data_IF_524495654219
#
_entry.id   IF_524495654219
#
_cell.length_a   1.000
_cell.length_b   1.000
_cell.length_c   1.000
_cell.angle_alpha   90.00
_cell.angle_beta   90.00
_cell.angle_gamma   90.00
#
_symmetry.space_group_name_H-M   'P 1'
#
loop_
_entity.id
_entity.type
_entity.pdbx_description
1 polymer ?
#
# COMPACT_ATOMS: atom_id res chain seq x y z
N UNK A 1 -72.44 -11.61 15.34
CA UNK A 1 -71.58 -11.03 15.04
C UNK A 1 -70.53 -11.33 16.45
N UNK A 2 -69.78 -12.70 16.09
CA UNK A 2 -68.45 -13.09 17.00
C UNK A 2 -67.74 -13.94 16.04
N UNK A 3 -67.72 -14.59 15.65
CA UNK A 3 -66.50 -15.87 14.78
C UNK A 3 -66.31 -14.95 13.52
N UNK A 4 -66.56 -13.88 12.66
CA UNK A 4 -66.23 -13.51 11.69
C UNK A 4 -65.35 -12.59 12.71
N UNK A 5 -65.49 -11.87 13.05
CA UNK A 5 -64.33 -10.77 13.53
C UNK A 5 -63.13 -11.56 14.60
N UNK A 6 -63.00 -12.86 15.12
CA UNK A 6 -62.09 -13.84 15.68
C UNK A 6 -61.20 -14.17 14.47
N UNK A 7 -62.19 -14.76 13.06
CA UNK A 7 -61.04 -15.38 12.35
C UNK A 7 -59.93 -14.40 11.65
N UNK A 8 -61.11 -12.96 11.30
CA UNK A 8 -60.23 -11.39 10.83
C UNK A 8 -58.54 -11.44 11.73
N UNK A 9 -59.23 -11.21 12.99
CA UNK A 9 -57.81 -10.87 13.85
C UNK A 9 -56.91 -12.23 13.80
N UNK A 10 -57.17 -13.55 14.11
CA UNK A 10 -56.18 -14.42 13.89
C UNK A 10 -55.14 -14.19 12.59
N UNK A 11 -56.07 -14.24 11.14
CA UNK A 11 -55.71 -14.25 10.27
C UNK A 11 -54.31 -12.75 10.06
N UNK A 12 -54.61 -11.85 10.70
CA UNK A 12 -53.92 -10.06 10.76
C UNK A 12 -52.57 -10.57 11.61
N UNK A 13 -52.63 -11.12 12.41
CA UNK A 13 -51.80 -11.40 13.45
C UNK A 13 -50.60 -12.34 12.57
N UNK A 14 -51.28 -13.81 12.07
CA UNK A 14 -50.41 -14.77 11.09
C UNK A 14 -49.58 -13.83 10.08
N UNK A 15 -50.37 -12.67 9.31
CA UNK A 15 -49.51 -11.78 8.09
C UNK A 15 -49.03 -11.37 8.87
N UNK A 16 -49.43 -10.57 9.62
CA UNK A 16 -48.00 -9.62 10.71
C UNK A 16 -47.04 -10.05 11.16
N UNK A 17 -46.97 -11.31 11.60
CA UNK A 17 -45.70 -12.01 12.39
C UNK A 17 -44.92 -12.95 11.03
N UNK A 18 -45.19 -13.28 9.55
CA UNK A 18 -44.63 -13.06 8.55
C UNK A 18 -44.07 -12.00 7.82
N UNK A 19 -44.61 -11.03 7.91
CA UNK A 19 -44.08 -9.50 7.21
C UNK A 19 -43.02 -9.20 8.62
N UNK A 20 -43.36 -9.24 9.92
CA UNK A 20 -42.13 -8.74 10.72
C UNK A 20 -40.98 -9.95 10.41
N UNK A 21 -40.52 -10.76 10.47
CA UNK A 21 -39.91 -12.08 10.15
C UNK A 21 -39.19 -11.52 8.85
N UNK A 22 -39.96 -11.24 7.75
CA UNK A 22 -38.75 -10.59 6.55
C UNK A 22 -38.25 -9.54 6.63
N UNK A 23 -39.01 -8.63 7.31
CA UNK A 23 -38.31 -7.04 7.72
C UNK A 23 -37.20 -7.31 8.60
N UNK A 24 -37.34 -8.13 9.85
CA UNK A 24 -36.28 -8.21 10.76
C UNK A 24 -34.84 -9.08 9.66
N UNK A 25 -35.14 -10.22 8.74
CA UNK A 25 -33.96 -10.76 8.49
C UNK A 25 -33.34 -9.90 7.33
N UNK A 26 -34.54 -9.03 6.55
CA UNK A 26 -33.78 -7.87 5.05
C UNK A 26 -32.90 -6.98 6.48
N UNK A 27 -33.69 -6.60 7.35
CA UNK A 27 -32.80 -5.71 8.12
C UNK A 27 -31.70 -6.11 8.84
N UNK A 28 -31.16 -7.40 8.97
CA UNK A 28 -30.17 -8.05 9.38
C UNK A 28 -29.38 -8.06 8.30
N UNK A 29 -29.83 -8.29 6.66
CA UNK A 29 -28.53 -8.28 6.12
C UNK A 29 -27.98 -7.08 5.44
N UNK A 30 -29.23 -5.68 5.78
CA UNK A 30 -28.69 -4.46 5.59
C UNK A 30 -27.75 -4.00 6.26
N UNK A 31 -28.03 -4.60 7.67
CA UNK A 31 -26.97 -4.10 8.66
C UNK A 31 -25.66 -4.61 8.50
N UNK A 32 -25.80 -6.01 8.18
CA UNK A 32 -24.85 -6.26 7.58
C UNK A 32 -23.68 -5.57 6.45
N UNK A 33 -24.02 -5.93 5.76
CA UNK A 33 -23.65 -4.92 4.40
C UNK A 33 -23.49 -3.65 4.57
N UNK A 34 -24.03 -2.66 5.61
CA UNK A 34 -23.80 -1.54 6.18
C UNK A 34 -22.51 -1.74 6.97
N UNK A 35 -22.30 -2.52 7.65
CA UNK A 35 -20.90 -2.78 8.42
C UNK A 35 -19.58 -3.06 7.90
N UNK A 36 -19.84 -4.12 6.43
CA UNK A 36 -18.91 -4.33 5.44
C UNK A 36 -18.28 -2.68 4.41
N UNK A 37 -19.08 -2.13 4.28
CA UNK A 37 -19.09 -0.86 3.52
C UNK A 37 -18.41 0.14 4.38
N UNK A 38 -18.78 0.02 5.65
CA UNK A 38 -18.41 1.40 6.91
C UNK A 38 -16.65 0.61 6.91
N UNK A 39 -16.60 -0.65 7.08
CA UNK A 39 -15.39 -1.62 6.96
C UNK A 39 -14.55 -0.65 6.17
N UNK A 40 -15.01 -1.33 4.94
CA UNK A 40 -14.52 -0.69 3.57
C UNK A 40 -14.05 0.00 3.13
N UNK A 41 -14.62 1.08 3.47
CA UNK A 41 -14.75 2.75 3.46
C UNK A 41 -13.56 3.31 5.00
N UNK A 42 -13.41 2.90 5.82
CA UNK A 42 -12.90 3.01 6.88
C UNK A 42 -11.49 3.05 6.31
N UNK A 43 -11.16 1.79 6.06
CA UNK A 43 -9.91 1.32 5.23
C UNK A 43 -9.47 2.07 4.29
N UNK A 44 -10.02 2.76 3.25
CA UNK A 44 -9.90 3.12 2.09
C UNK A 44 -9.50 4.49 2.45
N UNK A 45 -10.10 5.20 3.63
CA UNK A 45 -9.91 6.62 3.29
C UNK A 45 -8.48 6.87 4.73
N UNK A 46 -8.67 5.85 5.60
CA UNK A 46 -7.42 5.90 6.69
C UNK A 46 -5.91 5.01 6.59
N UNK A 47 -6.24 4.43 5.48
CA UNK A 47 -4.92 3.23 5.42
C UNK A 47 -4.41 3.91 4.03
N UNK A 48 -3.12 4.55 4.08
CA UNK A 48 -2.12 4.85 3.35
C UNK A 48 -0.67 4.48 4.06
N UNK A 49 0.18 4.11 2.22
CA UNK A 49 1.50 3.98 2.80
C UNK A 49 2.66 5.00 2.81
N UNK A 50 3.26 5.61 3.57
CA UNK A 50 3.16 7.10 3.18
C UNK A 50 5.02 7.06 3.07
N UNK A 51 5.35 7.55 2.37
CA UNK A 51 6.70 7.60 1.91
C UNK A 51 7.65 8.84 2.77
N UNK A 52 8.49 8.77 3.88
CA UNK A 52 9.07 9.56 4.49
C UNK A 52 9.97 10.68 3.81
N UNK A 53 10.95 9.57 3.73
CA UNK A 53 12.30 10.06 2.48
C UNK A 53 12.73 9.24 1.80
N UNK A 54 13.42 9.56 0.74
CA UNK A 54 13.76 8.94 -0.52
C UNK A 54 15.47 9.24 -0.71
N UNK A 55 16.26 8.38 -1.04
CA UNK A 55 17.48 8.60 -0.44
C UNK A 55 17.74 7.50 -2.33
N UNK A 56 18.82 8.25 -2.84
CA UNK A 56 19.70 7.71 -4.20
C UNK A 56 20.92 7.56 -3.73
N UNK A 57 21.64 6.54 -4.23
CA UNK A 57 23.05 6.03 -4.29
C UNK A 57 23.82 6.73 -5.91
N UNK A 58 24.24 7.36 -6.06
CA UNK A 58 24.84 7.74 -7.61
C UNK A 58 26.02 7.20 -7.60
N UNK A 59 26.38 6.86 -8.33
CA UNK A 59 27.83 6.23 -8.84
C UNK A 59 28.69 7.72 -9.53
N UNK A 60 29.36 7.91 -8.33
CA UNK A 60 30.32 9.13 -8.91
C UNK A 60 31.19 9.36 -9.76
N UNK A 61 31.65 8.12 -10.33
CA UNK A 61 32.59 7.54 -11.59
C UNK A 61 31.66 7.90 -13.10
N UNK A 62 30.70 7.39 -13.27
CA UNK A 62 29.70 7.23 -14.12
C UNK A 62 28.51 8.34 -13.69
N UNK A 63 28.32 9.11 -12.71
CA UNK A 63 27.27 10.28 -12.66
C UNK A 63 26.19 9.99 -13.07
N UNK A 64 25.93 8.94 -12.42
CA UNK A 64 24.25 8.32 -12.80
C UNK A 64 23.98 7.84 -11.17
N UNK A 65 22.45 7.82 -10.79
CA UNK A 65 21.97 7.23 -10.10
C UNK A 65 20.75 5.45 -10.76
N UNK A 66 21.86 4.55 -9.72
CA UNK A 66 20.80 3.40 -10.41
C UNK A 66 20.28 2.35 -9.05
N UNK A 67 20.94 3.26 -7.68
CA UNK A 67 19.99 2.51 -6.80
C UNK A 67 19.52 3.58 -5.68
N UNK A 68 17.96 3.21 -5.60
CA UNK A 68 17.13 3.92 -4.52
C UNK A 68 16.81 3.22 -3.17
N UNK A 69 16.87 4.16 -2.12
CA UNK A 69 16.17 3.99 -0.86
C UNK A 69 15.61 4.91 -0.29
N UNK A 70 13.91 4.03 -0.43
CA UNK A 70 12.81 5.10 0.20
C UNK A 70 12.63 4.44 1.64
N UNK A 71 12.70 5.63 2.40
CA UNK A 71 12.18 4.75 4.13
C UNK A 71 10.64 5.15 3.88
N UNK A 72 9.47 4.35 4.41
CA UNK A 72 8.49 4.19 4.18
C UNK A 72 7.82 3.51 5.82
N UNK A 73 6.43 4.37 5.89
CA UNK A 73 5.87 4.27 7.17
C UNK A 73 4.42 4.17 6.61
N UNK A 74 3.43 3.64 8.08
CA UNK A 74 1.99 3.55 7.64
C UNK A 74 1.74 4.82 8.53
N UNK A 75 0.75 5.34 7.66
CA UNK A 75 -0.31 6.54 8.00
C UNK A 75 -1.09 6.68 9.37
N UNK A 76 -1.51 7.78 9.50
CA UNK A 76 -1.77 8.02 11.17
C UNK A 76 -2.90 7.10 10.73
N UNK A 77 -3.40 6.28 11.70
CA UNK A 77 -4.28 5.42 11.91
C UNK A 77 -4.95 4.33 11.03
N UNK A 78 -3.74 4.05 9.53
CA UNK A 78 -4.31 3.17 8.64
C UNK A 78 -3.18 1.63 9.53
N UNK A 79 -4.49 0.68 8.85
CA UNK A 79 -4.42 -0.94 9.40
C UNK A 79 -3.26 -1.45 8.80
N UNK A 80 -2.60 -2.69 9.57
CA UNK A 80 -1.65 -3.02 8.59
C UNK A 80 -1.30 -4.13 7.41
N UNK A 81 -0.07 -3.11 6.79
CA UNK A 81 -0.16 -3.30 5.46
C UNK A 81 0.88 -4.69 5.16
N UNK A 82 0.68 -5.75 4.37
CA UNK A 82 1.76 -6.47 4.32
C UNK A 82 2.18 -6.37 2.55
N UNK A 83 3.38 -6.06 2.74
CA UNK A 83 4.36 -5.78 1.34
C UNK A 83 4.65 -6.90 -0.12
N UNK A 84 3.96 -8.03 0.69
CA UNK A 84 4.05 -9.24 -0.07
C UNK A 84 3.06 -8.83 -1.15
N UNK A 85 2.05 -7.59 -0.78
CA UNK A 85 1.28 -7.49 -2.04
C UNK A 85 1.07 -5.93 -2.05
N UNK A 86 2.70 -5.35 -2.19
CA UNK A 86 2.42 -3.79 -2.69
C UNK A 86 3.41 -4.10 -3.90
N UNK A 87 3.23 -3.18 -4.67
CA UNK A 87 3.59 -2.99 -5.84
C UNK A 87 4.77 -1.73 -5.88
N UNK A 88 5.99 -1.89 -6.57
CA UNK A 88 6.57 -0.64 -6.54
C UNK A 88 6.39 -0.48 -8.17
N UNK A 89 5.92 0.71 -8.39
CA UNK A 89 6.10 1.31 -9.92
C UNK A 89 7.26 2.43 -10.00
N UNK A 90 7.66 3.07 -11.21
CA UNK A 90 8.91 3.56 -11.57
C UNK A 90 8.65 3.74 -12.74
N UNK A 91 8.44 5.36 -12.41
CA UNK A 91 8.33 5.87 -14.20
C UNK A 91 9.43 7.21 -14.34
N UNK A 92 9.90 7.23 -15.82
CA UNK A 92 10.77 8.06 -16.43
C UNK A 92 10.78 8.49 -17.69
N UNK A 93 10.22 9.44 -17.90
CA UNK A 93 10.08 10.02 -19.17
C UNK A 93 8.33 8.93 -19.96
N UNK A 94 9.50 8.02 -20.96
CA UNK A 94 8.50 7.01 -21.55
C UNK A 94 8.47 5.59 -21.14
N UNK A 95 9.25 5.93 -20.32
CA UNK A 95 9.57 4.33 -19.14
C UNK A 95 8.88 4.13 -18.24
N UNK A 96 8.42 3.21 -18.21
CA UNK A 96 7.48 2.53 -17.18
C UNK A 96 7.83 1.23 -16.65
N UNK A 97 8.50 0.90 -15.64
CA UNK A 97 9.04 -0.24 -14.71
C UNK A 97 7.87 -0.80 -13.45
N UNK A 98 7.86 -1.79 -13.20
CA UNK A 98 6.82 -2.49 -11.86
C UNK A 98 7.77 -3.22 -11.25
N UNK A 99 8.27 -3.59 -10.40
CA UNK A 99 8.85 -4.32 -9.46
C UNK A 99 8.35 -4.63 -7.95
N UNK A 100 8.18 -6.05 -7.77
CA UNK A 100 7.52 -6.84 -7.19
C UNK A 100 8.80 -6.97 -5.61
N UNK A 101 8.05 -7.66 -4.63
CA UNK A 101 8.58 -8.02 -3.28
C UNK A 101 9.58 -8.97 -3.73
N UNK A 102 10.99 -9.25 -3.30
CA UNK A 102 11.40 -10.24 -3.32
C UNK A 102 11.72 -10.94 -1.87
N UNK A 103 11.02 -11.29 -1.61
CA UNK A 103 10.39 -11.84 -0.04
C UNK A 103 12.07 -12.92 0.25
N UNK A 104 12.64 -13.49 -0.33
CA UNK A 104 14.00 -14.36 0.19
C UNK A 104 14.96 -13.98 0.71
N UNK A 105 15.63 -12.57 -0.15
CA UNK A 105 16.40 -11.69 0.44
C UNK A 105 16.12 -10.05 1.72
N UNK A 106 14.48 -10.06 1.89
CA UNK A 106 13.96 -8.80 2.13
C UNK A 106 14.63 -9.18 3.93
N UNK A 107 15.69 -9.34 4.31
CA UNK A 107 16.35 -9.05 5.43
C UNK A 107 17.49 -8.45 5.92
N UNK A 108 17.69 -7.67 7.00
CA UNK A 108 18.74 -6.66 7.36
C UNK A 108 19.98 -7.31 6.77
N UNK A 109 20.10 -8.28 6.37
CA UNK A 109 21.94 -9.01 6.16
C UNK A 109 21.91 -9.15 4.56
N UNK A 110 20.55 -9.44 3.96
CA UNK A 110 20.67 -9.88 2.47
C UNK A 110 20.29 -8.98 1.52
N UNK A 111 19.11 -7.80 2.24
CA UNK A 111 18.61 -6.58 1.36
C UNK A 111 19.97 -6.12 1.01
N UNK A 112 20.38 -5.97 0.16
CA UNK A 112 21.52 -5.11 -0.24
C UNK A 112 21.61 -5.00 -2.18
N UNK A 113 22.70 -4.09 -2.62
CA UNK A 113 21.78 -3.38 -4.01
C UNK A 113 22.67 -4.41 -5.23
N UNK A 114 23.43 -5.12 -4.52
CA UNK A 114 24.30 -6.30 -5.29
C UNK A 114 22.91 -7.78 -5.23
N UNK A 115 21.94 -7.86 -4.21
CA UNK A 115 21.47 -9.36 -4.31
C UNK A 115 20.44 -9.14 -5.12
N UNK A 116 20.12 -7.71 -5.45
CA UNK A 116 18.67 -7.61 -6.23
C UNK A 116 18.80 -7.57 -7.87
N UNK A 117 18.01 -7.93 -8.69
CA UNK A 117 17.37 -8.24 -9.75
C UNK A 117 17.27 -7.33 -10.37
N UNK A 118 17.94 -6.19 -11.38
CA UNK A 118 17.78 -4.93 -11.86
C UNK A 118 16.24 -5.01 -12.07
N UNK A 119 15.23 -3.92 -11.88
CA UNK A 119 14.37 -3.37 -12.43
C UNK A 119 13.11 -4.07 -12.21
N UNK A 120 13.37 -5.17 -11.68
CA UNK A 120 12.06 -6.51 -11.49
C UNK A 120 12.05 -6.51 -10.14
N UNK A 121 12.79 -6.56 -9.39
CA UNK A 121 12.67 -6.90 -8.04
C UNK A 121 13.02 -5.52 -7.09
N UNK A 122 12.51 -5.30 -5.93
CA UNK A 122 12.58 -4.55 -4.48
C UNK A 122 12.88 -5.91 -3.14
N UNK A 123 13.78 -5.12 -2.43
CA UNK A 123 13.80 -6.01 -1.02
C UNK A 123 13.79 -5.00 -0.13
N UNK A 124 13.14 -5.70 1.29
CA UNK A 124 12.94 -4.77 2.28
C UNK A 124 13.63 -4.98 3.14
N UNK A 125 13.97 -3.94 4.55
CA UNK A 125 13.90 -4.64 5.63
C UNK A 125 13.86 -3.45 6.63
N UNK A 126 13.82 -3.89 7.78
CA UNK A 126 13.63 -2.76 9.22
C UNK A 126 14.09 -2.14 9.43
N UNK A 127 13.95 -0.42 9.06
CA UNK A 127 14.79 0.39 10.21
C UNK A 127 14.37 0.79 11.73
N UNK A 128 13.22 0.57 11.45
CA UNK A 128 12.66 0.26 13.52
C UNK A 128 11.50 -0.07 13.46
N UNK A 129 11.42 -1.22 13.84
CA UNK A 129 10.38 -2.13 14.21
C UNK A 129 10.97 -3.88 14.12
N UNK A 130 9.88 -4.57 14.21
CA UNK A 130 10.37 -6.05 13.97
C UNK A 130 10.66 -6.58 12.37
N UNK A 131 10.93 -7.61 12.12
CA UNK A 131 11.85 -8.28 11.02
C UNK A 131 10.86 -8.78 10.05
N UNK A 132 9.48 -8.53 10.12
CA UNK A 132 8.24 -9.63 9.18
C UNK A 132 8.06 -8.73 8.17
N UNK A 133 7.62 -9.00 7.11
CA UNK A 133 7.05 -8.26 5.76
C UNK A 133 5.69 -7.23 6.24
N UNK A 134 5.20 -7.11 7.18
CA UNK A 134 3.68 -6.89 7.70
C UNK A 134 4.15 -5.18 8.30
N UNK A 135 3.96 -4.19 7.53
CA UNK A 135 4.09 -3.06 7.96
C UNK A 135 2.93 -2.63 9.23
N UNK A 136 3.55 -2.08 10.52
CA UNK A 136 2.75 -1.42 11.83
C UNK A 136 2.76 -0.60 12.12
N UNK A 137 2.19 0.07 12.55
CA UNK A 137 1.46 1.69 13.58
C UNK A 137 3.25 1.82 14.20
N UNK A 138 4.12 2.31 13.90
CA UNK A 138 5.22 3.02 14.38
C UNK A 138 6.68 2.36 14.05
N UNK A 139 6.19 1.40 12.52
CA UNK A 139 7.29 0.42 12.01
C UNK A 139 7.96 2.01 11.02
N UNK A 140 9.17 1.75 10.53
CA UNK A 140 9.92 2.16 9.82
C UNK A 140 10.40 1.05 8.62
N UNK A 141 9.86 0.64 7.89
CA UNK A 141 10.84 0.04 6.29
C UNK A 141 11.29 0.49 5.42
N UNK A 142 12.55 0.24 4.92
CA UNK A 142 13.05 0.52 3.93
C UNK A 142 13.15 -0.28 2.84
N UNK A 143 12.78 0.14 1.66
CA UNK A 143 12.70 0.04 0.34
C UNK A 143 13.80 -0.14 -0.44
N UNK A 144 14.59 -1.17 -1.00
CA UNK A 144 15.71 -0.41 -1.77
C UNK A 144 14.95 -1.40 -3.05
N UNK A 145 15.54 -0.45 -4.33
CA UNK A 145 15.46 -0.55 -5.25
C UNK A 145 16.24 -0.31 -6.50
N UNK A 146 16.35 -0.95 -7.17
CA UNK A 146 18.39 -0.93 -8.32
C UNK A 146 17.77 -0.77 -10.00
N UNK A 147 17.84 0.34 -10.32
CA UNK A 147 17.53 0.58 -11.61
C UNK A 147 19.05 -0.15 -12.87
N UNK A 148 18.59 -0.50 -14.11
CA UNK A 148 19.54 -1.13 -14.88
C UNK A 148 20.06 0.22 -15.26
N UNK A 149 21.43 0.14 -16.41
CA UNK A 149 22.76 1.38 -16.58
C UNK A 149 21.83 1.96 -17.53
N UNK A 150 21.23 1.50 -18.31
CA UNK A 150 20.13 1.90 -19.60
C UNK A 150 18.87 2.41 -19.10
N UNK A 151 18.68 2.43 -17.81
CA UNK A 151 17.43 3.39 -17.28
C UNK A 151 18.03 4.18 -16.29
N UNK A 152 19.17 4.44 -15.63
CA UNK A 152 19.86 5.15 -14.73
C UNK A 152 19.55 6.65 -15.04
N UNK A 153 18.90 7.18 -14.05
CA UNK A 153 18.58 8.71 -13.79
C UNK A 153 19.83 9.55 -13.67
N UNK A 154 20.04 10.49 -15.08
CA UNK A 154 21.12 11.49 -14.61
C UNK A 154 20.42 12.48 -13.53
N UNK A 155 21.60 13.46 -13.93
CA UNK A 155 21.34 14.56 -12.90
C UNK A 155 20.10 15.13 -13.56
N UNK A 156 19.36 16.40 -13.11
CA UNK A 156 18.31 17.06 -13.25
C UNK A 156 17.43 16.11 -13.84
N UNK A 157 16.88 15.03 -13.76
CA UNK A 157 16.04 13.80 -14.62
C UNK A 157 14.59 14.37 -13.61
N UNK A 158 13.84 14.21 -13.75
CA UNK A 158 12.33 14.17 -13.54
C UNK A 158 11.92 12.33 -13.28
N UNK A 159 11.43 11.82 -12.40
CA UNK A 159 10.93 10.25 -12.36
C UNK A 159 9.84 10.15 -11.15
N UNK A 160 8.83 9.47 -11.18
CA UNK A 160 7.87 9.53 -10.62
C UNK A 160 8.02 7.78 -9.86
N UNK A 161 7.40 7.85 -8.58
CA UNK A 161 7.81 6.77 -7.86
C UNK A 161 6.18 6.72 -7.32
N UNK A 162 5.47 5.21 -6.93
CA UNK A 162 4.58 4.99 -6.95
C UNK A 162 4.86 4.01 -6.06
N UNK A 163 4.28 3.51 -5.04
CA UNK A 163 3.90 2.54 -4.13
C UNK A 163 2.51 2.28 -3.81
N UNK A 164 2.12 1.08 -4.73
CA UNK A 164 0.56 0.69 -4.44
C UNK A 164 0.60 0.02 -3.86
N UNK A 165 -0.50 -0.41 -2.95
CA UNK A 165 -0.81 -1.28 -1.81
C UNK A 165 -2.12 -2.23 -2.10
N UNK A 166 -2.40 -3.39 -1.98
CA UNK A 166 -3.84 -3.70 -2.03
C UNK A 166 -4.54 -3.21 -1.81
N UNK A 167 -4.61 -2.75 -0.62
CA UNK A 167 -5.29 -2.58 0.24
C UNK A 167 -4.71 -0.58 0.68
N UNK A 168 -5.85 -0.06 0.81
CA UNK A 168 -5.64 1.45 0.78
C UNK A 168 -5.35 2.57 -0.07
N UNK A 169 -4.87 3.95 0.84
CA UNK A 169 -3.86 4.83 -0.63
C UNK A 169 -2.47 4.61 -0.77
N UNK A 170 -2.51 4.38 -1.59
CA UNK A 170 -1.40 5.01 -2.63
C UNK A 170 -0.54 5.77 -2.60
N UNK A 171 0.66 5.82 -2.35
CA UNK A 171 1.66 7.29 -2.59
C UNK A 171 1.98 7.02 -4.10
N UNK A 172 2.02 8.19 -4.43
CA UNK A 172 2.83 8.66 -5.76
C UNK A 172 3.63 9.80 -5.47
N UNK A 173 4.66 9.63 -5.83
CA UNK A 173 6.08 10.49 -5.35
C UNK A 173 6.74 11.60 -6.92
N UNK A 174 6.71 12.66 -6.91
CA UNK A 174 7.18 13.38 -8.19
C UNK A 174 8.63 13.68 -7.75
N UNK A 175 9.49 13.18 -8.25
CA UNK A 175 10.90 13.39 -7.69
C UNK A 175 11.87 14.05 -8.84
N UNK A 176 12.90 14.86 -8.63
CA UNK A 176 13.86 15.23 -9.50
C UNK A 176 15.05 15.04 -8.99
N UNK A 177 16.13 14.65 -9.23
CA UNK A 177 17.66 14.82 -9.20
C UNK A 177 17.99 15.68 -9.19
N UNK A 178 19.11 16.02 -8.33
CA UNK A 178 19.60 17.29 -8.18
C UNK A 178 20.76 17.18 -9.50
N UNK A 179 21.36 18.84 -9.68
CA UNK A 179 22.60 18.84 -10.68
C UNK A 179 23.69 18.06 -10.39
N UNK A 180 23.90 18.13 -9.17
CA UNK A 180 25.52 17.57 -8.88
C UNK A 180 25.48 16.31 -7.73
N UNK A 181 26.28 15.45 -7.91
CA UNK A 181 26.33 14.73 -6.96
C UNK A 181 27.72 14.52 -6.14
N UNK A 182 27.59 15.29 -5.19
CA UNK A 182 27.87 15.40 -4.39
C UNK A 182 28.80 14.52 -2.55
N UNK A 183 28.07 13.30 -2.75
CA UNK A 183 27.98 12.01 -2.13
C UNK A 183 27.54 10.81 -2.65
N UNK A 184 27.99 9.87 -2.48
CA UNK A 184 27.59 8.54 -2.41
C UNK A 184 26.13 8.03 -1.93
N UNK A 185 25.53 9.03 -0.83
CA UNK A 185 24.40 9.02 -1.04
C UNK A 185 23.54 10.53 -0.60
N UNK A 186 22.72 10.85 -1.71
CA UNK A 186 21.45 11.48 -1.46
C UNK A 186 20.41 11.58 -1.10
N UNK A 187 19.52 12.52 -0.37
CA UNK A 187 18.52 12.63 0.25
C UNK A 187 17.46 13.80 -1.02
N UNK A 188 16.63 13.09 -1.21
CA UNK A 188 15.90 13.90 -2.43
C UNK A 188 14.33 14.17 -2.37
N UNK A 189 14.13 13.78 -1.08
CA UNK A 189 12.56 14.55 -0.02
C UNK A 189 13.18 13.97 1.46
#
# INVERSE_FOLDING_TARGET
MGIGMLIIFIATILVSAVAAGVLVKVTGQLQQKALLVEEAARTRLVSGLEVLNVYAYPNLTAENIENIELITRLGAGADPVSFSSVGLSFVSGETTLSADLNQSISTIANCTFDNLQNQEEYCIFPKVGNTNILLEAGELLAVRYKLNTTHALGSQDDFELSLVASSGASEILDLRVPDVFLRARIRIR
#
